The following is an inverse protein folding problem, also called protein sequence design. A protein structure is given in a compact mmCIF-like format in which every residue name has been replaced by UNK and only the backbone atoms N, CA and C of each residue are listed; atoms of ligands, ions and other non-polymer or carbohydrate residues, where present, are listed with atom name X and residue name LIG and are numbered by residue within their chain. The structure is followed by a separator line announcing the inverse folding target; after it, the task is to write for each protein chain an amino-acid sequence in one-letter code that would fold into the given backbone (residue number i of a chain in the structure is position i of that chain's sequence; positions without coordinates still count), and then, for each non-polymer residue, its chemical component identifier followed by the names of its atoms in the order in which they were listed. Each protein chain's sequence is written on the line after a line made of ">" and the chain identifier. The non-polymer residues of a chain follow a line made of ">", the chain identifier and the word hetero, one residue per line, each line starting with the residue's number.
data_IF_493275138024
#
_entry.id   IF_493275138024
#
_cell.length_a   1.000
_cell.length_b   1.000
_cell.length_c   1.000
_cell.angle_alpha   90.00
_cell.angle_beta   90.00
_cell.angle_gamma   90.00
#
_symmetry.space_group_name_H-M   'P 1'
#
loop_
_entity.id
_entity.type
_entity.pdbx_description
1 polymer ?
#
# COMPACT_ATOMS: atom_id res chain seq x y z
N UNK A 1 3.40 -17.48 25.81
CA UNK A 1 2.10 -16.63 25.09
C UNK A 1 1.41 -17.71 24.19
N UNK A 2 0.26 -17.76 23.93
CA UNK A 2 -0.22 -18.66 22.51
C UNK A 2 0.32 -18.31 21.72
N UNK A 3 0.65 -18.89 20.74
CA UNK A 3 1.38 -18.65 19.56
C UNK A 3 -0.01 -17.89 18.06
N UNK A 4 -0.91 -18.63 18.36
CA UNK A 4 -1.97 -17.98 17.86
C UNK A 4 -3.22 -17.61 18.27
N UNK A 5 -3.25 -16.09 18.50
CA UNK A 5 -4.40 -15.94 19.22
C UNK A 5 -5.18 -14.45 18.73
N UNK A 6 -6.02 -14.78 17.93
CA UNK A 6 -7.02 -13.70 17.35
C UNK A 6 -7.86 -12.41 18.36
N UNK A 7 -7.28 -11.20 18.03
CA UNK A 7 -7.56 -10.24 19.17
C UNK A 7 -9.28 -10.24 18.79
N UNK A 8 -9.96 -10.80 17.77
CA UNK A 8 -11.35 -10.68 17.81
C UNK A 8 -11.78 -10.97 18.88
N UNK A 9 -11.39 -12.16 19.42
CA UNK A 9 -11.92 -13.32 20.51
C UNK A 9 -11.90 -12.18 21.69
N UNK A 10 -11.03 -11.47 21.95
CA UNK A 10 -10.98 -11.07 23.53
C UNK A 10 -11.41 -9.67 22.96
N UNK A 11 -12.17 -9.25 22.21
CA UNK A 11 -12.79 -7.73 21.98
C UNK A 11 -13.90 -7.88 21.68
N UNK A 12 -14.45 -9.20 21.42
CA UNK A 12 -15.84 -9.71 21.75
C UNK A 12 -16.34 -9.72 22.99
N UNK A 13 -15.34 -9.86 23.89
CA UNK A 13 -15.94 -9.82 25.40
C UNK A 13 -16.12 -8.33 25.44
N UNK A 14 -17.43 -8.67 26.55
CA UNK A 14 -17.73 -6.70 26.61
C UNK A 14 -17.83 -6.09 25.93
N UNK A 15 -18.28 -6.27 24.12
CA UNK A 15 -18.60 -5.54 23.18
C UNK A 15 -20.16 -5.43 23.06
N UNK A 16 -20.64 -4.10 23.04
CA UNK A 16 -22.23 -3.42 23.16
C UNK A 16 -22.37 -2.82 21.97
N UNK A 17 -23.67 -1.76 21.77
CA UNK A 17 -23.60 -1.27 20.57
C UNK A 17 -23.37 0.07 20.41
N UNK A 18 -22.73 0.26 21.62
CA UNK A 18 -21.95 1.73 21.09
C UNK A 18 -20.88 1.53 20.47
N UNK A 19 -19.92 -0.12 20.99
CA UNK A 19 -18.80 -0.15 20.68
C UNK A 19 -19.32 -0.45 18.33
N UNK A 20 -20.15 -1.10 18.43
CA UNK A 20 -20.64 -1.46 17.22
C UNK A 20 -21.16 -0.51 16.49
N UNK A 21 -21.52 0.81 17.13
CA UNK A 21 -21.96 2.07 15.94
C UNK A 21 -20.66 2.57 15.88
N UNK A 22 -19.50 2.41 16.81
CA UNK A 22 -17.98 3.39 16.40
C UNK A 22 -17.37 2.39 15.36
N UNK A 23 -17.14 1.27 15.53
CA UNK A 23 -16.79 0.31 14.39
C UNK A 23 -17.58 0.47 12.99
N UNK A 24 -18.77 0.72 13.13
CA UNK A 24 -19.70 0.62 11.91
C UNK A 24 -19.10 2.33 11.41
N UNK A 25 -19.23 3.16 12.04
CA UNK A 25 -18.79 4.45 11.50
C UNK A 25 -17.39 4.18 11.06
N UNK A 26 -16.79 3.90 11.97
CA UNK A 26 -15.03 4.00 11.64
C UNK A 26 -14.56 3.05 9.91
N UNK A 27 -15.21 1.77 9.92
CA UNK A 27 -15.83 0.90 8.71
C UNK A 27 -16.20 1.37 7.63
N UNK A 28 -16.88 1.89 7.90
CA UNK A 28 -17.74 2.89 6.04
C UNK A 28 -16.73 3.96 5.97
N UNK A 29 -16.10 5.01 7.20
CA UNK A 29 -15.09 6.04 6.30
C UNK A 29 -14.03 5.60 5.98
N UNK A 30 -12.98 4.57 6.57
CA UNK A 30 -11.84 3.57 6.23
C UNK A 30 -12.46 3.15 4.59
N UNK A 31 -13.51 2.31 4.41
CA UNK A 31 -13.89 2.18 3.03
C UNK A 31 -13.74 2.71 2.04
N UNK A 32 -14.63 3.98 2.60
CA UNK A 32 -14.81 5.24 1.42
C UNK A 32 -13.27 5.41 1.27
N UNK A 33 -12.13 5.99 2.03
CA UNK A 33 -10.60 6.23 1.95
C UNK A 33 -10.13 4.92 0.85
N UNK A 34 -9.86 3.73 1.37
CA UNK A 34 -9.74 2.84 0.46
C UNK A 34 -9.86 2.18 -1.15
N UNK A 35 -11.78 2.99 -1.10
CA UNK A 35 -11.57 2.97 -2.78
C UNK A 35 -11.18 3.17 -3.45
N UNK A 36 -10.84 4.47 -4.01
CA UNK A 36 -10.08 4.54 -4.93
C UNK A 36 -8.56 4.50 -5.08
N UNK A 37 -8.20 4.35 -3.88
CA UNK A 37 -6.92 4.54 -3.10
C UNK A 37 -6.87 2.46 -3.70
N UNK A 38 -7.52 1.79 -3.61
CA UNK A 38 -6.81 0.30 -4.01
C UNK A 38 -7.17 -0.11 -5.67
N UNK A 39 -7.86 0.65 -5.95
CA UNK A 39 -8.30 1.22 -7.85
C UNK A 39 -6.84 1.53 -8.14
N UNK A 40 -6.24 2.72 -7.39
CA UNK A 40 -4.96 3.63 -7.92
C UNK A 40 -4.13 2.71 -7.63
N UNK A 41 -4.02 2.02 -6.92
CA UNK A 41 -2.68 0.88 -6.18
C UNK A 41 -2.35 -0.25 -7.21
N UNK A 42 -3.62 -1.05 -7.98
CA UNK A 42 -3.96 -2.01 -8.40
C UNK A 42 -3.05 -1.46 -10.05
N UNK A 43 -3.61 -0.05 -10.51
CA UNK A 43 -3.32 0.02 -11.61
C UNK A 43 -2.18 0.78 -11.80
N UNK A 44 -1.35 1.17 -10.71
CA UNK A 44 0.35 1.33 -10.56
C UNK A 44 1.08 0.24 -10.65
N UNK A 45 0.55 -0.70 -9.64
CA UNK A 45 1.10 -2.24 -9.99
C UNK A 45 0.81 -2.97 -11.42
N UNK A 46 0.74 -2.39 -12.08
CA UNK A 46 0.45 -2.89 -13.67
C UNK A 46 -1.21 -4.21 -13.02
N UNK A 47 -1.57 -4.30 -12.48
CA UNK A 47 -2.69 -4.88 -12.33
C UNK A 47 -4.25 -4.00 -12.24
N UNK A 48 -5.44 -5.18 -12.92
CA UNK A 48 -6.20 -4.56 -13.04
C UNK A 48 -7.29 -4.10 -11.98
N UNK A 49 -8.16 -2.89 -12.33
CA UNK A 49 -8.75 -1.90 -10.90
C UNK A 49 -9.50 -2.81 -10.15
N UNK A 50 -10.10 -3.91 -10.35
CA UNK A 50 -10.53 -5.09 -9.60
C UNK A 50 -10.42 -5.72 -8.52
N UNK A 51 -8.73 -6.13 -9.02
CA UNK A 51 -7.56 -7.26 -8.16
C UNK A 51 -7.24 -6.39 -7.02
N UNK A 52 -7.39 -4.98 -6.93
CA UNK A 52 -7.43 -4.01 -6.03
C UNK A 52 -8.14 -3.93 -5.07
N UNK A 53 -9.73 -3.96 -5.56
CA UNK A 53 -10.55 -4.04 -4.46
C UNK A 53 -10.55 -5.60 -4.32
N UNK A 54 -10.33 -6.41 -4.88
CA UNK A 54 -10.28 -8.00 -4.65
C UNK A 54 -9.62 -8.22 -3.27
N UNK A 55 -8.28 -7.91 -3.30
CA UNK A 55 -7.13 -7.73 -2.44
C UNK A 55 -8.15 -7.17 -0.78
N UNK A 56 -8.54 -5.78 -0.97
CA UNK A 56 -8.81 -5.26 0.07
C UNK A 56 -10.11 -5.58 0.93
N UNK A 57 -10.90 -6.50 -0.14
CA UNK A 57 -12.32 -6.93 0.36
C UNK A 57 -11.77 -8.53 0.57
N UNK A 58 -10.75 -9.33 0.29
CA UNK A 58 -10.70 -10.82 0.87
C UNK A 58 -9.53 -10.70 1.58
N UNK A 59 -8.71 -10.21 1.36
CA UNK A 59 -7.26 -10.16 2.52
C UNK A 59 -7.80 -9.48 3.07
N UNK A 60 -8.36 -7.94 3.30
CA UNK A 60 -8.84 -7.39 4.51
C UNK A 60 -9.53 -8.17 5.39
N UNK A 61 -10.57 -8.88 5.02
CA UNK A 61 -11.55 -9.89 5.61
C UNK A 61 -10.80 -10.22 6.90
N UNK A 62 -10.05 -11.58 6.08
CA UNK A 62 -9.17 -12.61 6.54
C UNK A 62 -8.56 -12.23 7.43
N UNK A 63 -7.69 -11.18 7.27
CA UNK A 63 -6.69 -10.50 8.31
C UNK A 63 -7.18 -9.32 9.39
N UNK A 64 -8.43 -8.95 9.19
CA UNK A 64 -9.23 -8.50 10.33
C UNK A 64 -9.84 -9.57 10.93
N UNK A 65 -10.16 -10.19 10.63
CA UNK A 65 -10.74 -11.86 11.49
C UNK A 65 -9.75 -12.49 12.74
N UNK A 66 -8.56 -12.33 11.88
CA UNK A 66 -7.61 -13.63 12.56
C UNK A 66 -6.31 -12.82 13.01
N UNK A 67 -6.39 -11.72 12.47
CA UNK A 67 -5.45 -10.70 13.08
C UNK A 67 -5.11 -10.26 14.80
N UNK A 68 -3.62 -9.81 15.23
CA UNK A 68 -3.11 -10.28 16.14
C UNK A 68 -3.21 -8.57 16.71
N UNK A 69 -3.73 -7.72 16.02
CA UNK A 69 -4.10 -6.45 16.32
C UNK A 69 -5.91 -6.13 16.38
N UNK A 70 -5.97 -5.40 16.68
CA UNK A 70 -7.62 -4.82 16.96
C UNK A 70 -7.86 -4.33 16.18
N UNK A 71 -7.03 -3.16 15.31
CA UNK A 71 -7.35 -1.86 14.88
C UNK A 71 -6.77 -2.22 13.39
N UNK A 72 -6.23 -2.91 13.38
CA UNK A 72 -4.98 -2.95 11.68
C UNK A 72 -5.96 -3.26 10.71
N UNK A 73 -5.45 -2.41 9.69
CA UNK A 73 -6.60 -2.13 8.49
C UNK A 73 -5.75 -2.81 7.12
N UNK A 74 -5.85 -3.34 6.67
CA UNK A 74 -5.07 -4.20 5.46
C UNK A 74 -5.87 -4.37 4.22
N UNK A 75 -4.97 -4.46 3.10
CA UNK A 75 -5.44 -4.64 1.62
C UNK A 75 -4.04 -3.94 1.10
N UNK A 76 -4.40 -4.04 -0.52
CA UNK A 76 -3.01 -3.17 -1.00
C UNK A 76 -2.42 -1.95 -1.00
N UNK A 77 -1.28 -2.17 -0.82
CA UNK A 77 -0.07 -0.93 -0.64
C UNK A 77 0.47 -0.37 -1.22
N UNK A 78 0.68 0.57 -1.52
CA UNK A 78 2.14 1.52 -2.52
C UNK A 78 3.51 0.88 -3.06
N UNK A 79 3.41 0.28 -1.61
CA UNK A 79 5.13 -0.24 -1.27
C UNK A 79 5.17 -1.86 -2.07
N UNK A 80 3.98 -2.36 -3.01
CA UNK A 80 4.26 -3.77 -3.96
C UNK A 80 4.61 -3.13 -4.98
N UNK A 81 3.74 -1.42 -5.36
CA UNK A 81 3.45 -1.32 -6.95
C UNK A 81 4.80 -1.77 -7.77
N UNK A 82 5.73 -2.01 -7.81
CA UNK A 82 6.96 -1.87 -8.10
C UNK A 82 7.52 -3.45 -8.23
N UNK A 83 7.34 -4.43 -6.98
CA UNK A 83 7.58 -5.79 -7.37
C UNK A 83 6.31 -6.04 -7.85
N UNK A 84 4.93 -6.34 -7.89
CA UNK A 84 3.90 -6.10 -8.36
C UNK A 84 3.94 -5.99 -9.67
N UNK A 85 4.41 -5.03 -10.53
CA UNK A 85 4.44 -4.35 -11.67
C UNK A 85 5.55 -5.58 -12.33
N UNK A 86 6.78 -5.58 -11.51
CA UNK A 86 7.73 -6.56 -12.04
C UNK A 86 7.66 -8.25 -12.44
N UNK A 87 6.61 -8.58 -11.32
CA UNK A 87 6.50 -9.98 -11.58
C UNK A 87 5.33 -9.81 -12.49
N UNK A 88 4.22 -9.07 -13.20
CA UNK A 88 3.52 -9.43 -13.90
C UNK A 88 4.23 -9.30 -15.42
N UNK A 89 5.15 -8.16 -15.40
CA UNK A 89 5.68 -8.43 -16.75
C UNK A 89 6.82 -9.24 -16.89
N UNK A 90 7.39 -10.09 -16.00
CA UNK A 90 8.69 -11.08 -16.26
C UNK A 90 7.52 -12.89 -16.29
N UNK A 91 6.67 -12.86 -15.40
CA UNK A 91 6.31 -14.06 -14.90
C UNK A 91 4.21 -14.19 -14.95
N UNK A 92 3.56 -12.58 -15.50
CA UNK A 92 2.31 -12.49 -16.27
C UNK A 92 1.70 -12.68 -14.72
N UNK A 93 0.39 -12.53 -14.46
CA UNK A 93 -0.68 -12.70 -13.31
C UNK A 93 -0.65 -13.93 -13.03
N UNK A 94 -0.14 -15.15 -13.28
CA UNK A 94 -0.43 -16.53 -13.06
C UNK A 94 1.32 -16.49 -11.96
N UNK A 95 2.23 -15.74 -12.42
CA UNK A 95 3.21 -15.61 -11.40
C UNK A 95 3.17 -14.83 -10.18
N UNK A 96 2.42 -14.19 -10.42
CA UNK A 96 1.84 -13.36 -9.39
C UNK A 96 1.04 -13.72 -8.50
N UNK A 97 0.32 -14.70 -8.61
CA UNK A 97 -0.55 -15.72 -7.98
C UNK A 97 0.20 -16.13 -7.43
N UNK A 98 1.56 -17.15 -7.62
CA UNK A 98 1.83 -17.83 -7.14
C UNK A 98 2.69 -17.19 -6.10
N UNK A 99 3.59 -16.31 -6.54
CA UNK A 99 4.28 -15.66 -5.32
C UNK A 99 3.70 -15.19 -4.60
N UNK A 100 2.53 -14.83 -4.87
CA UNK A 100 1.61 -14.44 -3.45
C UNK A 100 1.39 -15.51 -2.69
N UNK A 101 1.08 -16.60 -2.95
CA UNK A 101 0.62 -17.69 -2.25
C UNK A 101 1.92 -18.23 -1.31
N UNK A 102 3.17 -18.34 -2.28
CA UNK A 102 4.42 -18.52 -1.66
C UNK A 102 5.21 -17.56 -0.40
N UNK A 103 4.63 -15.98 -0.85
CA UNK A 103 5.17 -15.80 0.49
C UNK A 103 4.07 -15.23 1.31
N UNK A 104 2.55 -15.53 1.57
CA UNK A 104 1.64 -16.07 2.39
C UNK A 104 1.72 -17.41 3.21
N UNK A 105 2.67 -18.46 2.66
CA UNK A 105 2.96 -19.36 3.51
C UNK A 105 4.32 -19.12 4.26
N UNK A 106 5.20 -18.40 3.54
CA UNK A 106 6.40 -17.76 4.47
C UNK A 106 6.15 -16.85 5.24
N UNK A 107 5.27 -16.16 5.37
CA UNK A 107 4.52 -15.38 6.30
C UNK A 107 3.75 -16.25 7.53
N UNK A 108 3.44 -17.28 7.02
CA UNK A 108 2.34 -18.43 7.88
C UNK A 108 4.30 -19.10 8.95
N UNK A 109 5.48 -19.34 8.45
CA UNK A 109 6.09 -19.83 8.88
C UNK A 109 6.62 -18.79 9.87
N UNK A 110 6.81 -17.67 9.18
CA UNK A 110 7.81 -17.09 10.26
C UNK A 110 6.79 -16.39 11.72
N UNK A 111 5.42 -16.70 11.45
CA UNK A 111 4.76 -16.61 12.62
C UNK A 111 4.55 -17.32 13.34
N UNK A 112 4.44 -19.30 12.98
CA UNK A 112 4.96 -19.78 13.61
C UNK A 112 6.02 -19.85 14.49
N UNK A 113 7.34 -19.83 13.89
CA UNK A 113 8.85 -19.63 14.30
C UNK A 113 8.80 -18.53 15.30
N UNK A 114 7.94 -17.53 15.58
CA UNK A 114 8.00 -16.93 16.53
C UNK A 114 8.95 -15.14 15.88
N UNK A 115 9.07 -15.75 15.13
CA UNK A 115 9.97 -14.36 14.17
C UNK A 115 9.17 -12.81 14.15
N UNK A 116 7.97 -12.38 14.50
CA UNK A 116 7.29 -11.43 14.73
C UNK A 116 8.16 -10.32 15.92
N UNK A 117 8.95 -10.76 16.77
CA UNK A 117 9.91 -10.17 17.17
C UNK A 117 10.63 -9.42 16.50
N UNK A 118 11.24 -10.40 15.48
CA UNK A 118 12.50 -9.83 14.94
C UNK A 118 12.66 -8.38 13.65
N UNK A 119 11.38 -8.22 13.44
CA UNK A 119 11.04 -7.22 12.73
C UNK A 119 11.18 -5.83 13.51
N UNK A 120 11.53 -5.87 14.47
CA UNK A 120 11.77 -4.88 15.54
C UNK A 120 13.10 -4.02 15.85
N UNK A 121 13.90 -5.25 14.82
CA UNK A 121 15.44 -5.06 14.48
C UNK A 121 15.19 -4.55 13.08
N UNK A 122 14.59 -4.01 12.49
CA UNK A 122 14.36 -3.29 11.44
C UNK A 122 15.00 -1.63 11.37
N UNK A 123 16.23 -1.94 11.16
CA UNK A 123 16.85 -0.22 11.40
C UNK A 123 15.62 0.86 10.37
N UNK A 124 15.74 1.99 11.41
CA UNK A 124 14.57 2.95 10.78
C UNK A 124 15.01 3.89 9.50
N UNK A 125 16.48 3.92 9.20
CA UNK A 125 16.96 4.53 7.83
C UNK A 125 17.43 3.22 6.70
N UNK A 126 16.95 1.99 7.09
CA UNK A 126 16.68 1.57 5.41
C UNK A 126 14.96 1.68 5.49
N UNK A 127 14.29 1.51 6.24
CA UNK A 127 12.44 2.34 6.40
C UNK A 127 12.32 3.59 5.54
N UNK A 128 12.91 4.60 5.84
CA UNK A 128 12.70 5.70 5.52
C UNK A 128 13.27 5.78 3.86
N UNK A 129 14.73 4.90 3.70
CA UNK A 129 15.14 4.89 2.66
C UNK A 129 14.30 4.52 1.56
N UNK A 130 14.03 3.27 1.63
CA UNK A 130 13.02 2.48 0.63
C UNK A 130 11.53 3.12 0.48
N UNK A 131 11.01 3.62 1.73
CA UNK A 131 9.50 4.27 1.26
C UNK A 131 9.67 5.76 0.41
N UNK A 132 11.44 6.25 0.67
CA UNK A 132 11.18 7.49 -0.48
C UNK A 132 11.25 7.16 -1.47
N UNK A 133 12.10 6.10 -1.71
CA UNK A 133 12.49 5.77 -3.08
C UNK A 133 11.42 4.88 -3.80
N UNK A 134 10.38 4.09 -3.06
CA UNK A 134 9.24 3.68 -3.74
C UNK A 134 8.21 4.85 -3.98
N UNK A 135 8.03 5.93 -2.94
CA UNK A 135 7.42 7.19 -3.30
C UNK A 135 7.74 8.03 -4.88
N UNK A 136 9.26 8.29 -5.11
CA UNK A 136 10.00 8.42 -5.99
C UNK A 136 9.26 7.73 -7.41
N UNK A 137 9.48 6.70 -7.11
CA UNK A 137 9.09 5.28 -8.59
C UNK A 137 7.55 5.64 -8.57
N UNK A 138 6.90 5.91 -8.05
CA UNK A 138 5.59 5.92 -8.30
C UNK A 138 5.10 7.23 -8.38
N UNK A 139 5.83 8.47 -8.38
CA UNK A 139 5.61 9.44 -8.87
C UNK A 139 5.97 9.93 -10.52
N UNK A 140 7.17 8.83 -10.58
CA UNK A 140 7.53 8.75 -12.04
C UNK A 140 6.84 8.17 -12.77
N UNK A 141 6.23 6.91 -12.20
CA UNK A 141 5.31 6.23 -12.97
C UNK A 141 4.04 6.83 -13.15
N UNK A 142 3.24 7.71 -12.59
CA UNK A 142 1.87 8.47 -12.56
C UNK A 142 2.16 9.71 -13.83
N UNK A 143 3.77 9.77 -13.95
CA UNK A 143 3.85 11.14 -14.98
C UNK A 143 3.16 10.70 -16.21
N UNK A 144 2.73 10.00 -16.98
CA UNK A 144 2.43 9.88 -18.22
C UNK A 144 0.87 9.73 -18.16
N UNK A 145 -0.08 9.03 -17.14
CA UNK A 145 -1.41 9.17 -16.72
C UNK A 145 -1.77 10.90 -16.54
N UNK A 146 -1.17 11.70 -16.02
CA UNK A 146 -0.75 12.36 -15.34
C UNK A 146 -1.24 13.75 -16.92
N UNK A 147 -0.34 13.84 -17.10
CA UNK A 147 0.11 14.07 -18.82
C UNK A 147 -0.82 13.94 -19.73
N UNK A 148 -1.37 12.97 -19.70
CA UNK A 148 -2.30 11.80 -20.57
C UNK A 148 -1.39 12.12 -21.86
N UNK A 149 -0.16 11.00 -21.76
CA UNK A 149 1.44 10.47 -22.62
C UNK A 149 0.39 9.29 -23.24
N UNK A 150 0.83 9.04 -24.87
CA UNK A 150 0.52 8.06 -25.13
C UNK A 150 2.20 7.33 -25.73
N UNK A 151 2.13 6.24 -25.23
CA UNK A 151 3.59 5.47 -25.29
C UNK A 151 4.42 4.88 -26.53
N UNK A 152 2.67 4.53 -27.34
CA UNK A 152 2.73 4.03 -28.59
C UNK A 152 3.36 2.52 -28.61
N UNK A 153 2.96 2.29 -27.17
CA UNK A 153 3.69 0.38 -26.51
C UNK A 153 3.68 0.38 -25.40
N UNK A 154 3.99 -0.97 -25.00
CA UNK A 154 3.88 -1.39 -23.31
C UNK A 154 4.72 -0.39 -22.56
N UNK A 155 4.50 0.11 -21.39
CA UNK A 155 4.80 0.80 -20.49
C UNK A 155 5.94 -0.08 -19.94
N UNK A 156 6.92 0.61 -19.50
CA UNK A 156 8.28 0.31 -19.05
C UNK A 156 8.03 0.08 -17.36
N UNK A 157 9.06 -1.09 -16.79
CA UNK A 157 8.79 -1.38 -15.61
C UNK A 157 9.69 -0.12 -14.74
N UNK A 158 10.85 -0.39 -15.19
CA UNK A 158 11.86 0.65 -14.36
C UNK A 158 11.48 2.10 -14.69
N UNK A 159 11.74 2.79 -13.33
CA UNK A 159 11.70 4.34 -13.36
C UNK A 159 12.58 4.96 -14.15
N UNK A 160 13.71 4.33 -15.21
CA UNK A 160 14.88 4.75 -15.59
C UNK A 160 14.26 5.17 -16.60
N UNK A 161 13.47 3.79 -17.42
CA UNK A 161 12.64 3.26 -18.62
C UNK A 161 12.05 4.53 -19.33
N UNK A 162 11.13 4.56 -17.83
CA UNK A 162 10.00 5.84 -17.91
C UNK A 162 10.56 6.61 -18.04
N UNK A 163 10.81 7.52 -17.44
CA UNK A 163 11.59 8.88 -17.52
C UNK A 163 11.95 9.18 -19.12
N UNK A 164 13.03 8.08 -19.46
CA UNK A 164 13.25 8.15 -21.05
C UNK A 164 12.15 7.96 -22.06
N UNK A 165 10.87 7.24 -21.90
CA UNK A 165 9.59 7.03 -22.50
C UNK A 165 8.81 8.71 -22.04
N UNK A 166 9.15 8.81 -20.90
CA UNK A 166 8.17 10.70 -20.76
C UNK A 166 9.04 11.42 -21.87
N UNK A 167 10.15 11.58 -21.74
CA UNK A 167 10.88 12.75 -22.52
C UNK A 167 10.65 12.17 -24.48
N UNK A 168 11.04 11.23 -24.47
CA UNK A 168 10.55 10.49 -25.91
C UNK A 168 9.15 11.44 -26.35
N UNK A 169 8.41 10.79 -25.94
CA UNK A 169 7.01 10.97 -26.04
C UNK A 169 5.99 11.96 -25.44
N UNK A 170 7.09 13.33 -24.90
CA UNK A 170 6.22 14.42 -24.25
C UNK A 170 5.17 15.11 -25.53
N UNK A 171 5.85 15.16 -26.52
CA UNK A 171 4.94 16.13 -27.56
C UNK A 171 3.80 15.36 -27.52
N UNK A 172 3.23 14.06 -27.62
CA UNK A 172 1.84 13.66 -27.11
C UNK A 172 0.96 14.13 -25.88
N UNK A 173 1.89 15.40 -25.38
CA UNK A 173 0.68 15.93 -24.03
C UNK A 173 -0.55 16.38 -24.43
N UNK A 174 -1.20 15.87 -23.41
CA UNK A 174 -2.90 16.00 -23.84
C UNK A 174 -3.53 17.15 -22.75
N UNK A 175 -3.09 18.36 -23.17
CA UNK A 175 -3.55 19.78 -22.20
C UNK A 175 -4.64 19.48 -21.26
N UNK A 176 -5.93 18.35 -21.92
CA UNK A 176 -6.91 18.06 -21.60
C UNK A 176 -6.87 17.42 -19.72
N UNK A 177 -6.11 15.99 -20.28
CA UNK A 177 -5.78 15.41 -18.73
C UNK A 177 -5.15 16.06 -18.21
N UNK A 178 -4.09 16.76 -18.20
CA UNK A 178 -3.23 17.90 -17.48
C UNK A 178 -4.73 18.83 -16.77
N UNK A 179 -5.44 19.43 -17.41
CA UNK A 179 -5.82 20.03 -16.81
C UNK A 179 -7.12 19.65 -15.45
N UNK A 180 -7.71 17.88 -16.13
CA UNK A 180 -8.27 17.32 -15.17
C UNK A 180 -7.13 16.95 -13.81
N UNK A 181 -6.00 16.62 -14.06
CA UNK A 181 -5.09 16.21 -13.31
C UNK A 181 -4.61 17.40 -12.21
N UNK A 182 -4.99 18.59 -12.65
CA UNK A 182 -4.59 20.12 -12.08
C UNK A 182 -5.69 20.10 -10.70
N UNK A 183 -6.97 19.82 -11.63
CA UNK A 183 -8.22 19.56 -10.56
C UNK A 183 -8.46 19.23 -9.83
N UNK A 184 -7.98 17.55 -10.23
CA UNK A 184 -7.69 16.71 -8.76
C UNK A 184 -6.69 17.18 -7.86
N UNK A 185 -5.47 17.62 -8.52
CA UNK A 185 -4.62 17.25 -7.31
C UNK A 185 -4.79 18.90 -6.39
N UNK A 186 -4.89 20.12 -6.94
CA UNK A 186 -5.57 21.38 -6.01
C UNK A 186 -6.89 20.79 -4.89
N UNK A 187 -7.88 19.99 -5.74
CA UNK A 187 -8.39 19.52 -4.56
C UNK A 187 -8.34 18.97 -3.58
N UNK A 188 -7.69 18.10 -3.54
CA UNK A 188 -6.74 16.88 -2.37
C UNK A 188 -5.69 17.88 -1.92
N UNK A 189 -4.90 18.90 -2.23
CA UNK A 189 -4.64 19.81 -1.63
C UNK A 189 -5.70 20.96 -0.91
N UNK A 190 -6.50 21.45 -1.15
CA UNK A 190 -7.34 22.51 -0.94
C UNK A 190 -8.08 21.77 0.85
N UNK A 191 -8.57 20.03 0.52
CA UNK A 191 -9.43 19.26 1.18
C UNK A 191 -8.48 19.36 2.27
N UNK A 192 -7.11 18.41 2.38
CA UNK A 192 -6.20 18.57 3.17
C UNK A 192 -6.02 19.71 4.28
N UNK A 193 -5.68 20.68 3.66
CA UNK A 193 -5.44 22.13 4.36
C UNK A 193 -6.89 22.78 5.09
N UNK A 194 -8.01 23.02 4.53
CA UNK A 194 -8.97 22.73 5.00
C UNK A 194 -9.66 21.93 5.65
N UNK A 195 -9.35 20.75 6.29
CA UNK A 195 -9.49 19.72 7.11
C UNK A 195 -8.90 19.94 8.20
N UNK A 196 -7.32 20.64 7.73
CA UNK A 196 -6.52 20.79 9.30
C UNK A 196 -6.93 22.38 9.75
N UNK A 197 -7.46 23.34 9.15
CA UNK A 197 -7.88 24.69 9.30
C UNK A 197 -9.33 24.53 10.09
N UNK A 198 -10.69 23.85 9.88
CA UNK A 198 -11.38 23.83 10.06
C UNK A 198 -11.95 23.58 11.40
N UNK A 199 -12.26 23.97 12.50
CA UNK A 199 -12.68 23.79 13.90
C UNK A 199 -14.61 23.23 14.00
N UNK A 200 -14.71 22.40 15.10
CA UNK A 200 -15.97 22.45 15.62
C UNK A 200 -16.55 21.50 14.87
N UNK A 201 -17.63 21.74 14.61
CA UNK A 201 -18.81 20.53 13.95
C UNK A 201 -17.97 19.84 12.32
N UNK A 202 -18.14 20.96 11.60
CA UNK A 202 -17.71 21.05 10.48
C UNK A 202 -16.73 20.56 10.35
N UNK A 203 -15.43 20.62 11.29
CA UNK A 203 -14.05 19.81 11.05
C UNK A 203 -14.34 18.08 11.07
N UNK A 204 -15.63 17.71 11.88
CA UNK A 204 -15.76 16.23 11.86
C UNK A 204 -16.27 15.64 10.73
N UNK A 205 -16.98 16.80 9.37
CA UNK A 205 -17.43 16.42 8.05
C UNK A 205 -16.52 16.27 6.97
N UNK A 206 -15.59 16.71 7.19
CA UNK A 206 -14.07 17.21 6.34
C UNK A 206 -13.44 16.00 6.87
N UNK A 207 -12.94 15.64 8.08
CA UNK A 207 -12.42 14.74 8.49
C UNK A 207 -12.95 13.00 7.94
N UNK A 208 -14.70 12.90 8.07
CA UNK A 208 -15.19 11.73 7.45
C UNK A 208 -15.04 11.94 6.13
N UNK A 209 -15.13 12.72 5.18
CA UNK A 209 -15.20 12.80 3.50
C UNK A 209 -13.68 12.86 3.13
N UNK A 210 -13.22 11.85 2.74
CA UNK A 210 -11.62 12.14 1.95
C UNK A 210 -11.96 12.96 0.79
N UNK A 211 -10.81 13.66 0.89
CA UNK A 211 -10.60 14.31 -0.30
C UNK A 211 -10.09 13.50 -1.91
N UNK A 212 -9.73 12.29 -1.81
CA UNK A 212 -10.17 10.98 -3.03
C UNK A 212 -11.14 11.39 -3.72
N UNK A 213 -11.96 10.97 -2.48
CA UNK A 213 -13.59 10.94 -3.12
C UNK A 213 -14.22 12.27 -3.90
N UNK A 214 -13.82 13.06 -3.41
CA UNK A 214 -14.39 14.46 -3.64
C UNK A 214 -13.87 14.89 -5.08
N UNK A 215 -12.23 14.81 -5.20
CA UNK A 215 -11.72 14.43 -6.65
C UNK A 215 -12.25 13.52 -7.80
N UNK A 216 -12.42 12.28 -7.36
CA UNK A 216 -12.97 11.53 -7.91
C UNK A 216 -14.22 11.85 -9.05
N UNK A 217 -15.34 12.56 -8.02
CA UNK A 217 -16.89 12.85 -7.91
C UNK A 217 -16.50 13.64 -9.05
N UNK A 218 -15.85 15.16 -8.67
CA UNK A 218 -15.47 16.28 -9.54
C UNK A 218 -15.09 16.11 -10.80
N UNK A 219 -13.94 15.18 -11.01
CA UNK A 219 -13.17 14.79 -12.32
C UNK A 219 -14.31 13.77 -12.86
N UNK A 220 -15.30 12.97 -12.57
CA UNK A 220 -16.08 12.28 -13.62
C UNK A 220 -17.08 13.25 -14.21
N UNK A 221 -17.92 14.26 -13.42
CA UNK A 221 -18.63 15.68 -13.78
C UNK A 221 -18.31 15.89 -14.67
N UNK A 222 -16.59 16.58 -14.26
CA UNK A 222 -15.65 18.04 -15.27
C UNK A 222 -15.95 16.52 -17.00
N UNK A 223 -15.22 15.36 -16.54
CA UNK A 223 -15.21 14.25 -17.97
C UNK A 223 -16.66 14.16 -18.62
N UNK A 224 -17.88 13.67 -17.54
CA UNK A 224 -19.00 13.69 -18.33
C UNK A 224 -19.72 15.47 -19.14
N UNK A 225 -19.90 16.02 -18.56
CA UNK A 225 -20.36 17.12 -18.59
C UNK A 225 -19.56 18.50 -19.41
N UNK A 226 -18.66 18.50 -19.43
CA UNK A 226 -17.75 19.29 -20.38
C UNK A 226 -16.72 19.00 -21.65
N UNK A 227 -16.41 19.48 -22.33
CA UNK A 227 -15.61 18.79 -23.83
C UNK A 227 -14.29 18.65 -23.03
N UNK A 228 -13.95 18.39 -21.97
CA UNK A 228 -12.41 17.92 -21.30
C UNK A 228 -12.57 16.78 -21.64
N UNK A 229 -12.28 15.90 -22.50
CA UNK A 229 -12.02 14.57 -22.41
C UNK A 229 -10.89 14.17 -22.39
N UNK A 230 -10.88 12.78 -21.50
CA UNK A 230 -9.38 11.98 -21.43
C UNK A 230 -9.48 10.39 -20.90
N UNK A 231 -8.63 9.64 -21.37
CA UNK A 231 -9.05 8.79 -20.57
C UNK A 231 -9.32 8.32 -19.32
N UNK A 232 -10.09 7.29 -19.07
CA UNK A 232 -10.93 6.61 -17.90
C UNK A 232 -10.56 5.31 -17.98
N UNK A 233 -11.02 4.80 -16.60
CA UNK A 233 -10.59 3.43 -16.12
C UNK A 233 -11.23 3.09 -17.35
N UNK A 234 -12.82 2.75 -17.78
CA UNK A 234 -13.54 1.84 -18.67
C UNK A 234 -13.01 1.92 -19.79
N UNK A 235 -12.13 3.32 -20.49
CA UNK A 235 -11.57 3.62 -21.97
C UNK A 235 -10.49 2.19 -21.55
N UNK A 236 -9.52 2.22 -21.07
CA UNK A 236 -8.17 1.61 -20.80
C UNK A 236 -8.69 0.02 -20.07
N UNK A 237 -10.00 -0.59 -19.68
CA UNK A 237 -10.06 -1.45 -19.00
C UNK A 237 -12.04 -1.58 -19.26
N UNK A 238 -11.90 -1.75 -20.74
CA UNK A 238 -13.63 -2.22 -21.18
C UNK A 238 -13.92 -3.26 -20.90
N UNK A 239 -13.21 -4.78 -20.70
CA UNK A 239 -13.61 -5.83 -19.79
C UNK A 239 -13.74 -6.05 -18.35
N UNK A 240 -13.44 -4.53 -17.72
CA UNK A 240 -13.68 -4.80 -16.25
C UNK A 240 -14.82 -4.86 -16.11
N UNK A 241 -15.58 -6.02 -15.17
CA UNK A 241 -17.14 -5.92 -14.72
C UNK A 241 -17.21 -6.39 -13.31
N UNK A 242 -18.26 -5.71 -12.73
CA UNK A 242 -18.27 -5.83 -11.09
C UNK A 242 -18.71 -7.14 -10.77
N UNK A 243 -18.26 -7.83 -9.59
CA UNK A 243 -18.75 -9.00 -9.62
C UNK A 243 -18.01 -10.03 -8.18
N UNK A 244 -18.48 -10.87 -7.91
CA UNK A 244 -17.87 -11.09 -6.45
C UNK A 244 -16.43 -11.84 -7.10
N UNK A 245 -15.22 -11.87 -6.48
CA UNK A 245 -14.15 -12.38 -6.62
C UNK A 245 -14.08 -14.05 -6.82
N UNK A 246 -14.12 -14.49 -7.96
CA UNK A 246 -13.78 -16.07 -8.08
C UNK A 246 -12.56 -16.71 -7.72
N UNK A 247 -13.24 -17.90 -6.93
CA UNK A 247 -11.87 -18.75 -6.88
C UNK A 247 -10.98 -18.89 -7.97
N UNK A 248 -9.71 -19.16 -7.88
CA UNK A 248 -9.16 -19.85 -9.43
C UNK A 248 -7.89 -20.30 -8.40
N UNK A 249 -7.14 -21.33 -9.02
CA UNK A 249 -6.13 -21.82 -8.82
C UNK A 249 -4.98 -21.44 -9.94
N UNK A 250 -3.86 -21.24 -9.66
CA UNK A 250 -3.09 -21.21 -10.41
C UNK A 250 -2.05 -22.16 -11.04
N UNK A 251 -2.12 -22.30 -12.53
CA UNK A 251 -1.32 -23.43 -12.76
C UNK A 251 0.11 -23.29 -12.77
N UNK A 252 0.65 -24.30 -11.82
CA UNK A 252 2.13 -24.39 -11.10
C UNK A 252 2.73 -25.09 -12.11
N UNK A 253 3.47 -24.34 -13.07
CA UNK A 253 4.67 -25.18 -13.49
C UNK A 253 6.16 -24.39 -12.69
N UNK A 254 6.38 -25.47 -12.68
CA UNK A 254 8.06 -25.57 -12.03
C UNK A 254 9.13 -24.58 -12.45
N UNK A 255 9.19 -24.01 -13.68
CA UNK A 255 10.12 -22.95 -13.66
C UNK A 255 9.34 -21.80 -13.37
N UNK A 256 7.95 -21.42 -13.86
CA UNK A 256 7.61 -20.40 -13.29
C UNK A 256 7.42 -20.37 -11.29
N UNK A 257 7.23 -21.27 -10.91
CA UNK A 257 7.48 -21.77 -9.13
C UNK A 257 9.23 -20.59 -8.93
N UNK A 258 10.21 -21.13 -9.84
CA UNK A 258 11.46 -21.35 -9.00
C UNK A 258 11.99 -19.54 -10.00
N UNK A 259 11.36 -19.27 -10.50
CA UNK A 259 11.84 -17.76 -11.00
C UNK A 259 10.58 -16.64 -10.07
N UNK A 260 9.83 -17.05 -9.72
CA UNK A 260 9.22 -16.09 -8.60
C UNK A 260 9.25 -16.24 -6.90
N UNK A 261 10.68 -17.19 -6.64
CA UNK A 261 10.82 -17.31 -5.74
C UNK A 261 11.44 -16.08 -4.85
N UNK A 262 12.39 -15.42 -5.67
CA UNK A 262 12.99 -14.01 -4.65
C UNK A 262 11.92 -13.00 -5.03
N UNK A 263 10.65 -13.24 -5.37
CA UNK A 263 9.75 -12.12 -5.23
C UNK A 263 8.84 -12.41 -4.17
N UNK A 264 8.66 -13.75 -3.86
CA UNK A 264 7.85 -14.57 -2.77
C UNK A 264 8.09 -13.77 -1.38
N UNK A 265 9.56 -14.26 -1.43
CA UNK A 265 10.44 -13.32 0.12
C UNK A 265 10.60 -11.82 -0.06
N UNK A 266 10.72 -11.31 -0.96
CA UNK A 266 10.34 -9.66 -1.32
C UNK A 266 9.06 -9.55 -0.26
N UNK A 267 7.96 -9.87 -1.21
CA UNK A 267 6.24 -9.84 -0.70
C UNK A 267 6.65 -10.20 0.59
N UNK A 268 7.24 -11.33 1.20
CA UNK A 268 6.70 -11.68 2.37
C UNK A 268 7.46 -10.90 3.23
N UNK A 269 8.25 -10.11 2.99
CA UNK A 269 9.50 -9.29 3.74
C UNK A 269 8.58 -7.89 4.30
N UNK A 270 8.45 -7.79 3.05
CA UNK A 270 8.05 -5.89 2.95
C UNK A 270 6.77 -6.59 3.51
N UNK A 271 5.63 -7.05 3.67
CA UNK A 271 4.43 -7.43 4.02
C UNK A 271 4.43 -7.26 5.57
N UNK A 272 5.32 -8.52 6.23
CA UNK A 272 5.77 -8.16 7.58
C UNK A 272 5.91 -7.20 7.94
N UNK A 273 7.62 -6.49 7.60
CA UNK A 273 7.96 -4.87 7.67
C UNK A 273 6.35 -3.88 8.30
N UNK A 274 5.94 -3.85 6.99
CA UNK A 274 4.90 -2.76 6.74
C UNK A 274 3.00 -2.87 8.08
N UNK A 275 3.19 -4.25 7.80
CA UNK A 275 2.04 -4.66 8.69
C UNK A 275 2.53 -4.48 10.02
N UNK A 276 3.62 -4.88 11.09
CA UNK A 276 3.50 -4.81 11.87
C UNK A 276 4.52 -3.24 12.56
N UNK A 277 4.77 -2.39 11.78
CA UNK A 277 5.31 -1.04 11.88
C UNK A 277 3.80 -0.35 11.75
N UNK A 278 2.04 -0.72 10.89
CA UNK A 278 1.21 -0.31 11.37
C UNK A 278 0.52 -0.68 12.84
N UNK A 279 0.67 -2.18 13.13
CA UNK A 279 0.70 -2.41 14.56
C UNK A 279 1.22 -1.59 15.45
N UNK A 280 2.73 -1.41 14.91
CA UNK A 280 3.12 -0.79 16.47
C UNK A 280 2.73 0.76 16.69
N UNK A 281 2.64 1.42 15.57
CA UNK A 281 1.67 3.07 15.45
C UNK A 281 0.23 2.60 16.34
N UNK A 282 -0.27 2.20 15.60
CA UNK A 282 -1.52 2.05 16.21
C UNK A 282 -1.59 1.18 17.64
N UNK A 283 -1.03 0.69 18.29
CA UNK A 283 -0.99 0.52 19.73
C UNK A 283 -0.62 1.59 20.09
N UNK A 284 0.30 2.27 20.04
CA UNK A 284 0.40 3.70 20.71
C UNK A 284 -0.64 4.68 20.26
N UNK A 285 -1.78 4.62 19.72
CA UNK A 285 -2.97 5.45 19.51
C UNK A 285 -3.96 4.74 20.21
N UNK A 286 -3.64 3.69 20.76
CA UNK A 286 -4.81 3.21 21.54
C UNK A 286 -4.31 2.49 22.76
N UNK A 287 -3.50 2.64 23.05
CA UNK A 287 -2.78 2.21 24.16
C UNK A 287 -3.48 0.78 23.88
N UNK A 288 -2.90 0.04 23.34
CA UNK A 288 -3.06 -1.20 23.26
C UNK A 288 -1.78 -2.26 22.85
N UNK A 289 -1.66 -3.55 22.91
CA UNK A 289 -0.05 -4.14 22.40
C UNK A 289 -0.68 -5.43 21.51
N UNK A 290 -0.30 -5.44 20.14
CA UNK A 290 -0.53 -6.36 18.89
C UNK A 290 0.25 -7.53 19.32
N UNK A 291 -0.17 -8.82 19.00
CA UNK A 291 0.10 -10.41 18.55
C UNK A 291 1.15 -10.56 17.55
N UNK A 292 2.33 -9.78 17.17
CA UNK A 292 2.66 -10.08 16.19
C UNK A 292 2.95 -11.43 15.39
N UNK A 293 3.35 -12.41 16.14
CA UNK A 293 3.11 -14.02 15.46
C UNK A 293 1.85 -14.22 14.90
N UNK A 294 0.71 -13.82 15.83
CA UNK A 294 -0.58 -13.86 15.14
C UNK A 294 -0.85 -12.88 14.07
N UNK A 295 -0.39 -11.96 14.22
CA UNK A 295 -0.78 -10.46 13.05
C UNK A 295 0.16 -11.18 11.47
N UNK A 296 1.23 -11.87 11.61
CA UNK A 296 2.18 -12.21 10.17
C UNK A 296 1.71 -13.64 10.11
N UNK A 297 0.86 -14.66 11.07
CA UNK A 297 -0.44 -15.66 10.03
C UNK A 297 -1.12 -15.37 9.75
N UNK A 298 -2.01 -14.21 10.28
CA UNK A 298 -3.17 -13.81 9.70
C UNK A 298 -2.87 -12.92 8.53
N UNK A 299 -1.80 -12.32 8.22
CA UNK A 299 -1.52 -11.91 7.08
C UNK A 299 -1.30 -12.74 5.87
N UNK A 300 -0.52 -13.83 6.63
CA UNK A 300 0.07 -14.99 5.05
C UNK A 300 -0.76 -15.29 4.71
N UNK A 301 -2.30 -15.90 5.39
CA UNK A 301 -3.57 -16.56 5.16
C UNK A 301 -4.11 -15.29 4.47
N UNK A 302 -4.58 -14.73 4.67
CA UNK A 302 -4.76 -13.10 4.46
C UNK A 302 -4.20 -12.99 2.71
N UNK A 303 -3.06 -13.17 2.69
CA UNK A 303 -2.34 -13.21 1.45
C UNK A 303 -2.68 -14.40 0.20
N UNK A 304 -2.66 -15.96 1.06
CA UNK A 304 -3.13 -17.02 0.06
C UNK A 304 -4.87 -17.02 -0.35
N UNK A 305 -5.28 -15.98 0.52
CA UNK A 305 -6.82 -15.89 -0.24
C UNK A 305 -6.71 -14.74 -0.95
N UNK A 306 -6.21 -13.58 -0.60
CA UNK A 306 -5.98 -13.04 -1.73
C UNK A 306 -5.78 -13.15 -3.23
N UNK A 307 -4.42 -14.23 -3.40
CA UNK A 307 -4.02 -14.83 -4.78
C UNK A 307 -5.73 -15.61 -5.05
N UNK A 308 -5.70 -16.65 -4.08
CA UNK A 308 -6.73 -17.48 -4.57
C UNK A 308 -8.01 -17.09 -5.46
N UNK A 309 -7.80 -15.75 -4.68
CA UNK A 309 -9.45 -14.92 -5.26
C UNK A 309 -8.97 -13.58 -6.33
N UNK A 310 -8.01 -13.65 -7.17
CA UNK A 310 -7.42 -13.11 -7.82
C UNK A 310 -7.35 -11.57 -7.25
N UNK A 311 -7.61 -11.62 -6.39
CA UNK A 311 -6.08 -10.09 -5.51
C UNK A 311 -4.65 -10.17 -5.69
N UNK A 312 -4.06 -9.00 -5.62
CA UNK A 312 -2.78 -9.05 -5.70
C UNK A 312 -2.12 -8.86 -3.66
N UNK A 313 -0.97 -8.99 -3.49
CA UNK A 313 -0.37 -8.86 -2.25
C UNK A 313 -0.77 -8.10 -1.31
N UNK A 314 -1.60 -8.41 -0.09
CA UNK A 314 -1.76 -7.30 0.81
C UNK A 314 -0.74 -7.11 2.05
N UNK A 315 -0.64 -5.93 2.61
CA UNK A 315 -0.31 -5.56 4.36
C UNK A 315 -0.95 -4.99 4.96
N UNK A 316 -0.86 -4.79 6.17
CA UNK A 316 -1.75 -4.18 6.96
C UNK A 316 -0.95 -2.11 6.29
N UNK A 317 -1.98 -1.71 6.42
CA UNK A 317 -1.71 -0.12 6.37
C UNK A 317 -1.99 1.01 7.11
N UNK A 318 -0.68 1.32 7.74
CA UNK A 318 -0.46 2.78 8.09
C UNK A 318 -1.82 3.68 8.13
N UNK A 319 -1.37 4.52 7.03
CA UNK A 319 -2.94 5.87 7.03
C UNK A 319 -4.02 5.15 7.41
N UNK A 320 -4.56 3.78 6.76
CA UNK A 320 -5.85 3.70 6.81
C UNK A 320 -6.22 3.02 7.97
N UNK A 321 -5.22 2.37 8.77
CA UNK A 321 -5.33 2.02 10.24
C UNK A 321 -5.25 3.28 11.06
N UNK A 322 -4.35 4.49 11.23
CA UNK A 322 -4.47 5.23 11.83
C UNK A 322 -6.00 6.29 11.31
N UNK A 323 -6.46 6.31 10.46
CA UNK A 323 -7.73 6.64 9.75
C UNK A 323 -9.38 5.64 10.62
N UNK A 324 -8.35 4.34 10.80
CA UNK A 324 -9.70 3.14 11.73
C UNK A 324 -10.01 4.31 12.77
N UNK A 325 -8.95 4.41 13.79
CA UNK A 325 -8.62 4.99 14.73
C UNK A 325 -8.85 6.29 15.60
N UNK A 326 -8.25 7.28 14.39
CA UNK A 326 -9.26 8.69 14.56
C UNK A 326 -10.95 8.90 14.13
N UNK A 327 -11.15 7.95 13.61
CA UNK A 327 -12.79 7.70 13.52
C UNK A 327 -13.52 6.96 14.51
N UNK A 328 -13.00 6.36 15.30
CA UNK A 328 -13.18 5.29 16.58
C UNK A 328 -13.12 4.08 16.47
N UNK A 329 -12.71 3.75 15.61
CA UNK A 329 -12.51 2.05 15.45
C UNK A 329 -10.98 1.79 16.47
N UNK A 330 -12.14 0.99 16.93
CA UNK A 330 -11.56 0.05 18.38
C UNK A 330 -11.23 -1.60 18.43
N UNK A 331 -12.36 -2.45 17.67
CA UNK A 331 -12.04 -3.59 17.33
C UNK A 331 -12.04 -4.33 16.10
N UNK A 332 -11.96 -5.45 15.83
CA UNK A 332 -11.85 -5.93 14.48
C UNK A 332 -12.75 -5.81 13.83
N UNK A 333 -14.03 -5.57 14.09
CA UNK A 333 -15.09 -5.68 13.63
C UNK A 333 -15.25 -4.04 12.84
N UNK A 334 -14.57 -3.12 12.85
CA UNK A 334 -14.43 -2.31 11.89
C UNK A 334 -13.24 -2.51 10.62
N UNK A 335 -12.57 -3.34 10.62
CA UNK A 335 -11.83 -4.05 9.48
C UNK A 335 -12.57 -4.48 8.48
N UNK A 336 -13.49 -5.66 9.60
CA UNK A 336 -14.31 -6.49 8.56
C UNK A 336 -15.59 -5.90 8.08
N UNK A 337 -16.19 -5.37 8.14
CA UNK A 337 -17.11 -3.95 7.76
C UNK A 337 -16.49 -3.29 6.49
N UNK A 338 -14.80 -2.63 7.16
CA UNK A 338 -14.60 -2.03 6.11
C UNK A 338 -14.51 -3.17 4.95
N UNK A 339 -13.59 -4.16 5.08
CA UNK A 339 -13.60 -5.71 3.82
C UNK A 339 -15.13 -5.71 3.21
N UNK A 340 -16.57 -5.83 3.95
CA UNK A 340 -17.73 -5.95 3.25
C UNK A 340 -17.93 -5.23 2.64
N UNK A 341 -18.04 -3.27 2.77
CA UNK A 341 -18.37 -2.56 2.47
C UNK A 341 -17.49 -2.41 1.10
N UNK A 342 -16.10 -2.63 0.72
CA UNK A 342 -15.73 -2.64 -0.32
C UNK A 342 -16.19 -3.79 -1.47
N UNK A 343 -16.11 -5.03 -0.98
CA UNK A 343 -16.61 -6.16 -1.33
C UNK A 343 -18.58 -5.84 -2.32
N UNK A 344 -19.21 -5.09 -1.02
CA UNK A 344 -20.40 -4.50 -1.72
C UNK A 344 -20.02 -3.52 -2.73
N UNK A 345 -19.61 -2.63 -2.90
CA UNK A 345 -18.95 -1.76 -3.34
C UNK A 345 -18.77 -1.99 -4.96
N UNK A 346 -17.93 -2.95 -5.38
CA UNK A 346 -17.20 -4.00 -6.34
C UNK A 346 -18.69 -4.18 -6.75
N UNK A 347 -19.51 -4.96 -6.43
CA UNK A 347 -20.16 -5.76 -6.54
C UNK A 347 -21.30 -4.49 -7.59
N UNK A 348 -22.01 -3.41 -6.88
CA UNK A 348 -22.82 -2.84 -7.17
C UNK A 348 -22.43 -1.42 -7.83
N UNK A 349 -20.90 -0.80 -7.94
CA UNK A 349 -20.36 0.51 -7.94
C UNK A 349 -19.23 0.54 -9.11
N UNK A 350 -18.95 -0.46 -9.60
CA UNK A 350 -18.23 -0.80 -10.91
C UNK A 350 -18.38 -0.14 -12.05
N UNK A 351 -19.46 0.03 -12.47
CA UNK A 351 -20.10 0.84 -13.62
C UNK A 351 -19.93 2.46 -13.65
N UNK A 352 -19.96 2.70 -12.19
CA UNK A 352 -19.31 4.52 -11.91
C UNK A 352 -17.95 4.04 -11.80
N UNK A 353 -17.29 3.19 -11.61
CA UNK A 353 -15.66 3.07 -10.97
C UNK A 353 -15.14 2.85 -11.97
N UNK A 354 -15.92 3.05 -13.66
CA UNK A 354 -14.86 2.52 -15.19
C UNK A 354 -15.11 4.18 -15.68
N UNK A 355 -15.93 5.29 -14.93
CA UNK A 355 -15.86 6.42 -15.22
C UNK A 355 -14.49 7.57 -14.84
N UNK A 356 -14.27 6.63 -14.11
CA UNK A 356 -13.01 7.77 -13.64
C UNK A 356 -11.79 8.02 -14.22
N UNK A 357 -11.61 9.14 -14.33
CA UNK A 357 -10.70 9.88 -15.35
C UNK A 357 -9.12 9.08 -14.78
N UNK A 358 -8.29 8.91 -15.71
CA UNK A 358 -6.91 8.37 -15.20
C UNK A 358 -5.58 9.71 -14.56
N UNK A 359 -5.97 10.83 -15.39
CA UNK A 359 -5.37 12.03 -14.50
C UNK A 359 -6.04 12.36 -12.97
N UNK A 360 -6.94 11.94 -12.50
CA UNK A 360 -7.20 11.71 -11.36
C UNK A 360 -6.93 10.97 -10.25
N UNK A 361 -6.80 9.47 -10.89
CA UNK A 361 -5.99 8.29 -10.09
C UNK A 361 -4.62 8.90 -10.19
N UNK A 362 -3.67 9.21 -11.02
CA UNK A 362 -2.47 9.91 -11.01
C UNK A 362 -2.10 11.26 -9.80
N UNK A 363 -3.16 12.10 -9.41
CA UNK A 363 -3.64 13.05 -8.78
C UNK A 363 -3.30 12.37 -7.18
N UNK A 364 -4.53 11.20 -7.14
CA UNK A 364 -4.27 10.56 -6.15
C UNK A 364 -3.04 10.05 -5.76
N UNK A 365 -2.34 9.28 -6.52
CA UNK A 365 -1.15 8.43 -6.17
C UNK A 365 0.26 9.87 -6.01
N UNK A 366 -0.14 11.03 -6.86
CA UNK A 366 1.11 11.92 -6.42
C UNK A 366 0.90 12.39 -4.80
N UNK A 367 -0.45 12.29 -4.24
CA UNK A 367 -0.55 12.32 -2.88
C UNK A 367 -0.13 11.93 -2.31
N UNK A 368 -0.28 10.67 -2.19
CA UNK A 368 0.32 9.36 -1.91
C UNK A 368 1.89 9.39 -1.47
N UNK A 369 2.15 9.13 -3.01
CA UNK A 369 3.84 9.40 -2.76
C UNK A 369 4.53 10.46 -2.30
N UNK A 370 3.82 11.46 -1.98
CA UNK A 370 4.34 12.17 -1.45
C UNK A 370 4.25 11.86 0.43
N UNK A 371 2.97 11.55 0.85
CA UNK A 371 3.32 11.09 2.07
C UNK A 371 3.82 9.87 2.64
N UNK A 372 4.24 8.98 1.35
CA UNK A 372 4.89 7.70 1.95
C UNK A 372 6.26 8.05 1.98
N UNK A 373 6.59 9.35 0.89
CA UNK A 373 8.33 9.87 0.92
C UNK A 373 8.73 9.98 2.55
N UNK A 374 8.52 10.05 3.51
CA UNK A 374 8.44 10.76 4.81
C UNK A 374 9.92 11.44 4.96
N UNK A 375 10.01 12.65 3.98
CA UNK A 375 11.19 13.55 3.08
C UNK A 375 11.34 14.35 4.44
N UNK A 376 10.42 14.31 5.20
CA UNK A 376 11.36 14.78 6.89
C UNK A 376 11.87 14.35 7.67
N UNK A 377 11.89 13.07 7.84
CA UNK A 377 12.61 11.61 8.51
C UNK A 377 14.02 11.93 7.76
N UNK A 378 13.72 11.62 6.00
CA UNK A 378 15.03 11.69 5.20
C UNK A 378 15.33 12.57 5.81
N UNK A 379 14.71 13.78 5.67
CA UNK A 379 16.11 14.83 5.94
C UNK A 379 16.20 15.24 7.38
N UNK A 380 15.80 14.55 7.96
CA UNK A 380 16.13 14.78 9.70
C UNK A 380 17.46 13.35 9.87
N UNK A 381 17.33 12.15 9.28
CA UNK A 381 18.26 11.64 9.15
C UNK A 381 19.75 12.28 8.78
N UNK A 382 19.65 12.62 7.28
CA UNK A 382 20.62 13.45 6.72
C UNK A 382 21.61 14.56 7.86
N UNK A 383 20.70 15.38 8.61
CA UNK A 383 20.83 16.27 9.66
C UNK A 383 21.90 15.80 10.59
N UNK A 384 21.58 14.36 11.60
CA UNK A 384 22.08 14.36 12.16
C UNK A 384 23.92 13.81 12.38
N UNK A 385 24.53 14.12 10.99
CA UNK A 385 25.71 13.80 10.36
C UNK A 385 26.08 12.60 10.56
N UNK A 386 25.59 11.37 11.01
CA UNK A 386 26.06 10.14 11.35
C UNK A 386 26.37 9.22 9.77
N UNK A 387 27.46 9.42 9.67
CA UNK A 387 27.73 8.89 8.39
C UNK A 387 27.69 7.54 7.86
N UNK A 388 27.75 6.56 8.70
CA UNK A 388 26.90 5.50 9.41
C UNK A 388 25.31 5.02 8.58
N UNK A 389 24.27 5.95 8.85
CA UNK A 389 22.90 5.98 8.94
C UNK A 389 22.89 7.11 7.43
N UNK A 390 23.55 7.42 7.11
CA UNK A 390 22.98 8.24 5.66
C UNK A 390 23.41 7.88 4.42
N UNK A 391 24.81 6.69 4.49
CA UNK A 391 25.17 5.72 3.68
C UNK A 391 24.42 4.51 3.46
N UNK A 392 23.66 4.41 4.88
CA UNK A 392 22.40 3.27 4.54
C UNK A 392 21.51 3.55 3.96
N UNK A 393 21.02 5.08 4.83
CA UNK A 393 19.68 5.88 3.85
C UNK A 393 19.93 6.14 2.57
N UNK A 394 21.10 6.90 1.99
CA UNK A 394 21.16 7.06 0.89
C UNK A 394 21.28 5.98 -0.35
N UNK A 395 22.02 4.47 0.00
CA UNK A 395 22.14 3.69 -0.26
C UNK A 395 20.66 2.54 -0.78
N UNK A 396 20.10 2.79 -0.09
CA UNK A 396 18.88 2.43 0.04
C UNK A 396 17.66 2.62 -0.52
N UNK A 397 18.05 4.29 -0.66
CA UNK A 397 17.48 5.06 -1.43
C UNK A 397 17.55 4.95 -3.31
N UNK A 398 18.57 5.01 -3.18
CA UNK A 398 18.60 4.83 -4.78
C UNK A 398 18.78 3.39 -5.33
N UNK A 399 19.14 2.40 -4.61
CA UNK A 399 18.69 1.02 -4.96
C UNK A 399 17.42 0.55 -5.40
N UNK A 400 16.46 0.94 -4.94
CA UNK A 400 14.96 1.07 -4.91
C UNK A 400 14.66 1.69 -6.02
N UNK A 401 15.23 3.14 -6.34
CA UNK A 401 14.63 3.77 -7.59
C UNK A 401 15.24 3.09 -9.13
N UNK A 402 16.83 2.49 -9.19
CA UNK A 402 17.70 2.19 -10.20
C UNK A 402 17.62 0.83 -10.57
N UNK A 403 17.57 -0.17 -9.75
CA UNK A 403 17.31 -1.44 -8.99
C UNK A 403 16.12 -2.00 -8.80
N UNK A 404 15.42 -2.75 -7.89
CA UNK A 404 14.73 -3.17 -7.18
C UNK A 404 14.63 -3.16 -5.42
N UNK A 405 13.82 -2.89 -5.35
CA UNK A 405 13.28 -3.11 -3.43
C UNK A 405 14.11 -3.86 -2.57
N UNK A 406 14.14 -5.42 -3.12
CA UNK A 406 14.87 -6.55 -2.68
C UNK A 406 16.72 -6.13 -2.70
N UNK A 407 16.96 -5.71 -3.29
CA UNK A 407 18.81 -5.56 -3.47
C UNK A 407 18.67 -4.16 -2.53
N UNK A 408 18.14 -3.35 -2.51
CA UNK A 408 17.77 -2.08 -1.51
C UNK A 408 17.71 -2.71 0.02
N UNK A 409 17.13 -3.53 0.45
CA UNK A 409 16.76 -4.08 1.56
C UNK A 409 18.11 -5.15 1.95
N UNK A 410 18.48 -6.14 1.15
CA UNK A 410 19.78 -6.64 1.47
C UNK A 410 21.02 -5.74 1.77
N UNK A 411 20.96 -5.10 0.83
CA UNK A 411 22.35 -4.23 0.84
C UNK A 411 22.10 -3.26 2.08
N UNK A 412 21.11 -2.65 2.29
CA UNK A 412 20.99 -1.88 3.62
C UNK A 412 21.07 -2.46 4.52
N UNK A 413 20.68 -4.10 4.87
CA UNK A 413 20.80 -4.76 6.07
C UNK A 413 22.42 -4.76 6.47
N UNK A 414 23.16 -5.52 5.00
CA UNK A 414 24.45 -5.83 5.09
C UNK A 414 25.25 -4.70 5.02
N UNK A 415 25.44 -3.33 4.85
CA UNK A 415 25.53 -1.98 5.51
C UNK A 415 25.96 -1.85 6.69
N UNK A 416 24.79 -2.02 7.15
CA UNK A 416 24.23 -1.77 8.87
C UNK A 416 25.06 -2.48 9.48
N UNK A 417 25.00 -4.20 9.07
CA UNK A 417 25.67 -4.85 10.14
C UNK A 417 27.48 -4.83 9.64
N UNK A 418 27.94 -4.46 8.44
CA UNK A 418 29.29 -4.23 8.56
C UNK A 418 29.35 -2.38 9.52
N UNK A 419 28.43 -1.82 9.87
CA UNK A 419 29.09 -0.69 10.78
C UNK A 419 28.89 -1.24 12.20
N UNK A 420 28.06 -1.87 12.04
CA UNK A 420 27.39 -2.30 13.29
C UNK A 420 29.12 -2.97 14.04
N UNK A 421 29.09 -3.94 13.48
CA UNK A 421 30.63 -4.71 13.32
C UNK A 421 31.73 -3.82 13.91
N UNK A 422 32.13 -2.44 12.84
CA UNK A 422 32.74 -1.72 12.95
C UNK A 422 32.97 -0.91 14.81
N UNK A 423 32.00 -0.95 14.88
CA UNK A 423 31.44 0.07 16.18
C UNK A 423 31.78 -1.10 17.22
N UNK A 424 31.32 -1.89 17.31
CA UNK A 424 31.86 -3.06 18.38
C UNK A 424 33.10 -3.03 18.34
N UNK A 425 33.91 -2.96 17.03
CA UNK A 425 35.76 -3.51 17.47
C UNK A 425 35.82 -1.90 17.94
N UNK A 426 35.61 -1.12 17.72
CA UNK A 426 36.18 0.34 18.12
C UNK A 426 36.02 0.41 19.47
N UNK A 427 34.92 -0.28 19.72
CA UNK A 427 34.45 -0.27 21.45
C UNK A 427 35.53 -1.09 22.47
N UNK A 428 35.45 -2.07 21.85
CA UNK A 428 36.61 -3.37 22.63
C UNK A 428 37.85 -2.76 22.70
N UNK A 429 38.47 -1.85 21.19
CA UNK A 429 39.91 -1.38 21.24
C UNK A 429 39.88 -0.28 22.90
N UNK A 430 39.04 0.58 22.06
CA UNK A 430 38.62 1.91 23.39
C UNK A 430 38.65 1.01 24.70
N UNK A 431 38.18 0.02 24.76
CA UNK A 431 38.23 -0.33 26.33
C UNK A 431 39.41 -1.43 26.68
N UNK A 432 40.45 -1.87 25.93
CA UNK A 432 41.50 -2.21 26.26
C UNK A 432 42.68 -0.96 26.20
N UNK A 433 42.67 0.00 26.48
CA UNK A 433 43.54 1.34 26.10
C UNK A 433 42.75 1.53 27.29
#
# INVERSE_FOLDING_TARGET
>A
MKIFQPKIISSLKGYNGHKLLSDVIAGVIVAIIALPLSIALAIASGAEPAQGLFTAAVAGLVIAALGGSRVNISGPTAAFATIVAGVIASSGMNGLVIATLMAGVILIILGLCRAGSLIRFMPHTITVGFTSGIAVTILIGQIKDFLGLDFHGATPVEAGEKLIEIVKNFATLQWKALVIGLIGLAILIAWTILASKIKGKASMLFKMVPGSIIAVIVGILVVQFTPLKCATIGSLYPTLTGGFPKFSLPEFKLDTVIAVIPDAFAIAILAAIESLLSCVVSDKMIDDKHNSNTELIALGAGNICSGLFGGIPATGAIARTAANVKNGGRTPIAGILHAIIILLFLVVMMPVAKLIPMPIIAAILFLVAYNMSEWKSFLGICKTRKVGDIIVLVTTFLLTIILNLVVAIIAGIVITLIFFLIHKIKEKKAAKN
#
